data_IF_237442333986
#
_entry.id   IF_237442333986
#
_cell.length_a   1.000
_cell.length_b   1.000
_cell.length_c   1.000
_cell.angle_alpha   90.00
_cell.angle_beta   90.00
_cell.angle_gamma   90.00
#
_symmetry.space_group_name_H-M   'P 1'
#
loop_
_entity.id
_entity.type
_entity.pdbx_description
1 polymer ?
#
# COMPACT_ATOMS: atom_id res chain seq x y z
N UNK A 1 3.66 11.73 -1.89
CA UNK A 1 3.88 12.69 -3.65
C UNK A 1 4.93 13.79 -2.92
N UNK A 2 5.25 14.02 -3.61
CA UNK A 2 6.47 15.14 -3.47
C UNK A 2 5.28 16.70 -3.24
N UNK A 3 5.01 17.67 -2.63
CA UNK A 3 4.93 19.02 -3.04
C UNK A 3 5.37 19.75 -4.33
N UNK A 4 5.15 20.38 -5.11
CA UNK A 4 5.69 20.98 -5.92
C UNK A 4 6.44 22.39 -5.62
N UNK A 5 6.99 22.32 -5.91
CA UNK A 5 8.33 23.56 -4.93
C UNK A 5 7.85 25.11 -6.30
N UNK A 6 7.81 25.88 -5.06
CA UNK A 6 7.14 26.92 -5.72
C UNK A 6 8.31 28.13 -6.43
N UNK A 7 7.57 29.06 -7.60
CA UNK A 7 8.23 30.03 -8.49
C UNK A 7 9.16 29.60 -9.55
N UNK A 8 10.61 29.61 -9.66
CA UNK A 8 11.78 29.25 -10.81
C UNK A 8 11.76 28.28 -10.64
N UNK A 9 12.04 27.71 -9.71
CA UNK A 9 13.24 26.29 -9.35
C UNK A 9 11.77 25.28 -9.20
N UNK A 10 11.29 24.76 -9.89
CA UNK A 10 10.77 23.60 -9.53
C UNK A 10 10.72 22.06 -9.48
N UNK A 11 11.88 21.78 -9.82
CA UNK A 11 12.85 21.06 -10.28
C UNK A 11 13.36 20.10 -9.00
N UNK A 12 12.90 18.85 -9.20
CA UNK A 12 13.55 17.98 -7.83
C UNK A 12 14.41 16.70 -8.41
N UNK A 13 14.96 16.57 -7.44
CA UNK A 13 15.93 15.56 -8.04
C UNK A 13 15.60 13.95 -7.09
N UNK A 14 15.80 12.72 -7.90
CA UNK A 14 15.34 11.86 -7.82
C UNK A 14 17.07 11.22 -7.55
N UNK A 15 17.11 10.65 -5.90
CA UNK A 15 18.35 10.17 -5.86
C UNK A 15 18.14 8.40 -5.61
N UNK A 16 18.14 7.35 -6.37
CA UNK A 16 18.00 6.03 -6.22
C UNK A 16 18.54 5.55 -4.54
N UNK A 17 17.67 4.89 -4.11
CA UNK A 17 18.07 4.20 -2.73
C UNK A 17 17.70 2.42 -2.69
N UNK A 18 16.78 2.17 -3.37
CA UNK A 18 16.86 0.64 -3.55
C UNK A 18 16.09 0.58 -5.02
N UNK A 19 16.26 -1.16 -5.45
CA UNK A 19 15.92 -1.65 -6.46
C UNK A 19 15.07 -2.73 -6.71
N UNK A 20 13.95 -3.19 -7.22
CA UNK A 20 12.92 -4.22 -7.44
C UNK A 20 12.58 -4.84 -8.84
N UNK A 21 12.98 -5.86 -8.98
CA UNK A 21 12.27 -6.65 -10.14
C UNK A 21 10.78 -6.08 -10.49
N UNK A 22 10.97 -5.86 -11.23
CA UNK A 22 9.07 -5.26 -11.64
C UNK A 22 8.27 -6.14 -12.30
N UNK A 23 7.27 -7.25 -11.41
CA UNK A 23 6.47 -8.55 -11.67
C UNK A 23 5.91 -8.09 -12.96
N UNK A 24 5.22 -6.51 -13.44
CA UNK A 24 4.87 -6.39 -14.26
C UNK A 24 5.23 -6.48 -15.75
N UNK A 25 6.12 -6.22 -15.80
CA UNK A 25 6.83 -5.97 -16.80
C UNK A 25 8.21 -6.50 -17.01
N UNK A 26 8.71 -7.24 -16.62
CA UNK A 26 10.24 -7.53 -16.06
C UNK A 26 11.05 -7.05 -15.77
N UNK A 27 11.07 -5.32 -16.35
CA UNK A 27 12.65 -4.47 -15.82
C UNK A 27 12.85 -4.19 -14.31
N UNK A 28 12.80 -3.10 -14.33
CA UNK A 28 13.12 -2.96 -13.10
C UNK A 28 12.81 -1.72 -12.27
N UNK A 29 12.13 -1.88 -11.04
CA UNK A 29 11.41 -0.33 -10.32
C UNK A 29 12.25 0.16 -8.98
N UNK A 30 12.86 1.36 -8.88
CA UNK A 30 13.56 1.94 -8.61
C UNK A 30 12.63 2.70 -7.56
N UNK A 31 13.35 2.61 -6.30
CA UNK A 31 12.83 3.40 -5.19
C UNK A 31 13.85 4.64 -5.17
N UNK A 32 13.34 6.29 -5.04
CA UNK A 32 14.08 6.83 -5.06
C UNK A 32 13.84 7.82 -3.94
N UNK A 33 14.53 8.00 -3.20
CA UNK A 33 14.55 9.83 -2.43
C UNK A 33 14.68 10.86 -3.18
N UNK A 34 14.01 11.50 -2.28
CA UNK A 34 13.93 13.30 -2.99
C UNK A 34 14.90 14.46 -2.66
N UNK A 35 14.92 15.35 -3.57
CA UNK A 35 16.00 16.24 -2.82
C UNK A 35 15.60 17.21 -3.91
N UNK A 36 16.24 18.66 -3.34
CA UNK A 36 15.74 19.74 -3.88
C UNK A 36 16.67 20.19 -5.33
N UNK A 37 16.30 20.94 -6.23
CA UNK A 37 17.21 21.55 -7.33
C UNK A 37 18.56 22.10 -6.51
N UNK A 38 18.89 21.97 -5.55
CA UNK A 38 19.97 22.12 -5.08
C UNK A 38 21.14 21.26 -3.75
N UNK A 39 20.09 20.18 -4.09
CA UNK A 39 21.11 19.13 -3.72
C UNK A 39 19.97 18.87 -2.02
N UNK A 40 20.01 19.18 -1.49
CA UNK A 40 19.28 19.36 -0.18
C UNK A 40 18.15 18.52 -0.10
N UNK A 41 18.21 17.85 1.02
CA UNK A 41 16.78 17.12 1.36
C UNK A 41 15.33 17.52 1.49
N UNK A 42 14.58 17.42 0.15
CA UNK A 42 13.40 17.86 -0.04
C UNK A 42 12.64 17.73 1.81
N UNK A 43 11.71 18.70 2.05
CA UNK A 43 10.85 18.82 3.05
C UNK A 43 10.00 17.89 3.27
N UNK A 44 9.73 16.98 1.95
CA UNK A 44 8.45 15.90 2.40
C UNK A 44 9.40 14.58 2.22
N UNK A 45 11.13 14.75 2.36
CA UNK A 45 11.57 13.12 2.18
C UNK A 45 11.62 13.16 4.02
N UNK A 46 11.03 12.54 4.50
CA UNK A 46 11.25 11.84 6.05
C UNK A 46 11.83 10.65 5.80
N UNK A 47 12.41 9.98 4.72
CA UNK A 47 13.22 8.49 4.74
C UNK A 47 14.64 9.07 4.78
N UNK A 48 15.15 9.98 4.41
CA UNK A 48 16.57 10.78 5.12
C UNK A 48 16.72 11.06 6.30
N UNK A 49 16.09 11.56 7.16
CA UNK A 49 16.05 11.48 8.52
C UNK A 49 15.86 9.61 9.09
N UNK A 50 14.87 9.38 8.67
CA UNK A 50 14.99 7.45 8.99
C UNK A 50 15.99 7.11 8.55
N UNK A 51 16.60 6.79 7.70
CA UNK A 51 18.13 5.95 7.14
C UNK A 51 18.94 6.68 8.51
N UNK A 52 19.29 7.89 8.97
CA UNK A 52 20.05 8.18 9.97
C UNK A 52 19.54 7.60 11.63
N UNK A 53 18.98 7.10 11.25
CA UNK A 53 18.18 5.93 12.93
C UNK A 53 18.36 5.00 12.88
N UNK A 54 17.69 4.54 11.62
CA UNK A 54 17.60 3.09 11.31
C UNK A 54 18.82 2.12 11.52
N UNK A 55 18.97 1.19 12.64
CA UNK A 55 19.80 0.11 12.26
C UNK A 55 19.30 -1.01 11.89
N UNK A 56 20.05 -1.82 10.84
CA UNK A 56 19.70 -2.72 10.20
C UNK A 56 19.61 -4.12 11.12
N UNK A 57 19.73 -4.14 12.40
CA UNK A 57 19.56 -4.70 13.07
C UNK A 57 18.28 -4.67 13.50
N UNK A 58 17.22 -3.76 13.55
CA UNK A 58 15.91 -3.39 13.91
C UNK A 58 14.87 -4.41 12.60
N UNK A 59 14.45 -5.42 13.70
CA UNK A 59 13.11 -5.39 12.59
C UNK A 59 11.81 -4.59 12.69
N UNK A 60 10.85 -4.62 11.73
CA UNK A 60 9.67 -3.81 11.56
C UNK A 60 8.97 -4.58 10.75
N UNK A 61 7.37 -4.54 11.31
CA UNK A 61 6.48 -5.43 10.94
C UNK A 61 5.40 -4.14 10.45
N UNK A 62 4.36 -4.11 9.76
CA UNK A 62 3.46 -3.33 8.90
C UNK A 62 2.46 -4.06 8.82
N UNK A 63 1.15 -3.85 9.15
CA UNK A 63 0.13 -4.34 8.79
C UNK A 63 -0.73 -3.65 8.20
N UNK A 64 -0.43 -3.59 6.78
CA UNK A 64 -1.12 -2.36 6.22
C UNK A 64 -2.86 -2.61 5.35
N UNK A 65 -4.04 -2.01 6.12
CA UNK A 65 -5.02 -2.31 5.87
C UNK A 65 -5.70 -1.32 5.02
N UNK A 66 -6.17 -1.73 4.14
CA UNK A 66 -7.34 -0.98 2.52
C UNK A 66 -8.70 -1.73 2.57
N UNK A 67 -9.31 -0.67 2.00
CA UNK A 67 -10.48 -0.75 1.17
C UNK A 67 -10.31 -1.13 -0.39
N UNK A 68 -11.03 -2.10 -0.96
CA UNK A 68 -11.27 -2.07 -2.03
C UNK A 68 -12.65 -1.01 -3.28
N UNK A 69 -12.31 -0.10 -3.72
CA UNK A 69 -13.48 0.46 -3.88
C UNK A 69 -13.79 0.71 -5.92
N UNK A 70 -14.95 0.55 -5.91
CA UNK A 70 -15.41 1.05 -7.36
C UNK A 70 -15.15 2.00 -7.93
N UNK A 71 -14.95 2.27 -9.75
CA UNK A 71 -15.08 3.53 -9.38
C UNK A 71 -15.53 4.65 -9.90
N UNK A 72 -16.66 4.35 -9.12
CA UNK A 72 -17.64 5.37 -8.48
C UNK A 72 -17.76 5.83 -7.07
N UNK A 73 -16.83 5.12 -6.68
CA UNK A 73 -16.06 5.26 -4.61
C UNK A 73 -17.31 4.32 -4.51
N UNK A 74 -17.96 3.44 -4.30
CA UNK A 74 -18.82 2.48 -3.41
C UNK A 74 -17.57 1.42 -2.99
N UNK A 75 -18.03 0.94 -1.45
CA UNK A 75 -16.89 -0.11 -1.46
C UNK A 75 -17.13 -1.14 -2.06
N UNK A 76 -16.20 -2.24 -2.29
CA UNK A 76 -16.34 -3.61 -3.37
C UNK A 76 -17.37 -4.47 -2.46
N UNK A 77 -18.67 -5.19 -2.90
CA UNK A 77 -19.51 -5.98 -2.57
C UNK A 77 -20.21 -4.49 -1.73
N UNK A 78 -20.23 -3.60 -1.85
CA UNK A 78 -21.68 -2.90 -1.38
C UNK A 78 -22.29 -2.21 -2.49
N UNK A 79 -22.17 -2.60 -3.34
CA UNK A 79 -23.17 -2.31 -5.05
C UNK A 79 -24.72 -2.17 -4.12
N UNK A 80 -25.03 -2.77 -3.70
CA UNK A 80 -26.54 -2.65 -3.17
C UNK A 80 -26.98 -1.88 -1.61
N UNK A 81 -26.18 -1.35 -1.48
CA UNK A 81 -25.54 -0.54 -0.47
C UNK A 81 -25.13 -1.37 1.06
N UNK A 82 -25.32 -0.81 2.15
CA UNK A 82 -24.53 -1.56 3.38
C UNK A 82 -24.90 -3.29 3.52
N UNK A 83 -23.69 -4.06 3.66
CA UNK A 83 -23.83 -5.47 3.87
C UNK A 83 -24.90 -5.64 4.89
N UNK A 84 -25.61 -6.61 4.98
CA UNK A 84 -26.54 -7.09 5.66
C UNK A 84 -26.01 -7.87 6.96
N UNK A 85 -25.03 -8.27 7.19
CA UNK A 85 -24.16 -8.59 7.81
C UNK A 85 -23.03 -7.87 8.68
N UNK A 86 -23.47 -7.64 10.18
CA UNK A 86 -22.33 -7.06 10.80
C UNK A 86 -20.98 -6.42 10.60
N UNK A 87 -20.49 -5.84 10.75
CA UNK A 87 -18.86 -6.14 10.71
C UNK A 87 -18.19 -6.80 11.77
N UNK A 88 -17.59 -7.84 11.64
CA UNK A 88 -16.67 -8.13 12.37
C UNK A 88 -16.67 -10.38 11.68
N UNK A 89 -17.85 -10.45 11.13
CA UNK A 89 -18.73 -11.29 10.35
C UNK A 89 -17.65 -11.94 8.80
N UNK A 90 -16.96 -10.90 8.41
CA UNK A 90 -16.16 -10.54 7.12
C UNK A 90 -14.69 -11.74 7.31
N UNK A 91 -14.25 -10.60 8.75
CA UNK A 91 -13.13 -11.23 9.14
C UNK A 91 -12.23 -12.85 8.95
N UNK A 92 -11.27 -12.61 8.14
CA UNK A 92 -10.67 -13.74 7.79
C UNK A 92 -11.71 -14.58 7.01
N UNK A 93 -12.34 -14.08 6.33
CA UNK A 93 -13.80 -14.77 5.50
C UNK A 93 -12.87 -15.64 4.19
N UNK A 94 -14.07 -16.70 4.29
CA UNK A 94 -13.99 -17.41 3.65
C UNK A 94 -15.00 -18.18 2.25
N UNK A 95 -15.10 -18.03 1.08
CA UNK A 95 -16.19 -17.72 0.32
C UNK A 95 -16.87 -16.75 -0.71
N UNK A 96 -17.47 -17.01 -1.17
CA UNK A 96 -17.75 -15.86 -1.95
C UNK A 96 -18.71 -14.87 -1.61
N UNK A 97 -20.02 -15.60 -0.48
CA UNK A 97 -20.44 -15.08 0.32
C UNK A 97 -19.92 -13.85 1.66
N UNK A 98 -18.78 -14.05 1.94
CA UNK A 98 -18.16 -13.88 2.86
C UNK A 98 -16.59 -12.69 2.49
N UNK A 99 -16.34 -12.86 1.19
CA UNK A 99 -15.64 -12.10 1.05
C UNK A 99 -15.68 -11.61 -0.84
N UNK A 100 -14.97 -10.33 -0.95
CA UNK A 100 -14.95 -10.01 -2.46
C UNK A 100 -13.60 -9.14 -2.50
N UNK A 101 -12.93 -9.41 -3.64
CA UNK A 101 -11.63 -8.86 -4.12
C UNK A 101 -10.26 -9.75 -3.12
N UNK A 102 -10.75 -11.45 -3.14
CA UNK A 102 -9.18 -12.04 -2.80
C UNK A 102 -8.26 -12.20 -3.70
N UNK A 103 -8.92 -12.64 -5.29
CA UNK A 103 -8.56 -12.62 -6.28
C UNK A 103 -7.42 -11.30 -6.91
N UNK A 104 -7.62 -9.77 -5.85
CA UNK A 104 -6.82 -8.89 -5.96
C UNK A 104 -5.95 -8.77 -4.75
N UNK A 105 -6.31 -8.84 -3.84
CA UNK A 105 -5.16 -9.67 -2.48
C UNK A 105 -4.20 -10.69 -3.05
N UNK A 106 -4.63 -11.45 -3.89
CA UNK A 106 -4.03 -13.14 -4.02
C UNK A 106 -2.78 -12.55 -4.89
N UNK A 107 -3.15 -12.00 -6.06
CA UNK A 107 -2.51 -10.93 -7.36
C UNK A 107 -1.25 -10.09 -6.64
N UNK A 108 -1.87 -9.69 -5.61
CA UNK A 108 -0.86 -8.21 -5.02
C UNK A 108 0.35 -8.93 -4.35
N UNK A 109 -0.33 -10.17 -3.24
CA UNK A 109 0.80 -11.05 -2.52
C UNK A 109 1.56 -11.65 -3.80
N UNK A 110 1.56 -11.91 -4.98
CA UNK A 110 2.28 -13.20 -6.07
C UNK A 110 3.16 -11.97 -6.64
N UNK A 111 2.64 -10.42 -6.81
CA UNK A 111 3.49 -9.15 -7.20
C UNK A 111 4.46 -9.07 -6.54
N UNK A 112 4.18 -8.61 -5.26
CA UNK A 112 5.36 -8.76 -3.68
C UNK A 112 6.50 -9.06 -4.17
N UNK A 113 6.00 -10.64 -3.92
CA UNK A 113 6.72 -11.96 -3.69
C UNK A 113 8.13 -12.29 -4.89
N UNK A 114 7.17 -11.62 -6.17
CA UNK A 114 8.20 -11.94 -7.61
C UNK A 114 9.29 -10.76 -7.36
N UNK A 115 8.25 -9.12 -6.80
CA UNK A 115 9.46 -8.07 -6.73
C UNK A 115 11.03 -8.41 -5.44
N UNK A 116 10.42 -8.89 -4.69
CA UNK A 116 11.77 -9.72 -3.60
C UNK A 116 11.04 -8.79 -1.97
N UNK A 117 9.74 -8.38 -2.37
CA UNK A 117 9.21 -8.15 -1.23
C UNK A 117 8.89 -8.67 -0.04
N UNK A 118 9.20 -8.90 1.19
CA UNK A 118 8.89 -9.80 2.08
C UNK A 118 7.70 -9.55 2.79
N UNK A 119 6.10 -9.83 2.03
CA UNK A 119 4.95 -10.10 2.46
C UNK A 119 4.81 -11.71 3.30
N UNK A 120 4.67 -11.38 4.47
CA UNK A 120 4.44 -12.84 5.36
C UNK A 120 2.94 -13.29 5.56
N UNK A 121 1.85 -12.50 5.17
CA UNK A 121 0.56 -13.01 4.87
C UNK A 121 -0.52 -12.06 4.19
N UNK A 122 -1.40 -12.44 4.11
CA UNK A 122 -2.97 -11.30 3.30
C UNK A 122 -4.15 -12.30 4.34
N UNK A 123 -5.00 -11.41 4.86
CA UNK A 123 -6.39 -11.74 4.86
C UNK A 123 -7.45 -10.71 5.13
N UNK A 124 -8.47 -11.01 4.93
CA UNK A 124 -9.70 -10.02 4.55
C UNK A 124 -9.99 -9.72 5.98
N UNK A 125 -10.65 -8.57 6.23
CA UNK A 125 -10.86 -7.89 7.59
C UNK A 125 -11.95 -7.58 7.76
N UNK A 126 -12.25 -7.11 8.95
CA UNK A 126 -13.94 -7.03 9.40
C UNK A 126 -14.67 -6.72 8.34
N UNK A 127 -14.55 -5.48 7.81
CA UNK A 127 -15.59 -5.20 6.42
C UNK A 127 -15.64 -6.03 5.34
N UNK A 128 -16.83 -6.04 4.68
CA UNK A 128 -16.72 -6.62 3.75
C UNK A 128 -16.03 -5.32 2.52
N UNK A 129 -15.04 -6.29 1.23
CA UNK A 129 -13.67 -5.21 0.45
C UNK A 129 -12.98 -4.91 1.21
N UNK A 130 -12.65 -4.79 2.89
CA UNK A 130 -11.64 -4.25 3.37
C UNK A 130 -10.38 -5.59 3.41
N UNK A 131 -9.47 -5.24 3.35
CA UNK A 131 -8.21 -5.89 2.82
C UNK A 131 -6.73 -5.84 3.73
N UNK A 132 -6.17 -6.67 4.27
CA UNK A 132 -4.93 -6.67 4.97
C UNK A 132 -3.91 -7.12 4.37
N UNK A 133 -2.63 -6.77 4.07
CA UNK A 133 -1.52 -7.20 4.15
C UNK A 133 -0.51 -7.10 5.25
N UNK A 134 0.84 -8.23 4.97
CA UNK A 134 1.68 -8.31 6.33
C UNK A 134 3.16 -7.86 5.83
N UNK A 135 3.54 -6.54 5.85
CA UNK A 135 5.11 -6.50 5.60
C UNK A 135 6.29 -6.34 6.38
N UNK A 136 6.91 -7.72 6.10
CA UNK A 136 8.25 -7.50 7.29
C UNK A 136 9.39 -7.26 6.40
N UNK A 137 10.13 -6.48 7.45
CA UNK A 137 11.47 -5.98 7.19
C UNK A 137 12.37 -6.08 8.43
N UNK A 138 13.73 -5.48 7.48
CA UNK A 138 14.64 -4.71 8.81
C UNK A 138 15.27 -3.72 8.02
N UNK A 139 16.10 -2.95 8.93
CA UNK A 139 16.11 -1.56 8.97
C UNK A 139 15.51 -0.29 7.82
N UNK A 140 16.07 0.26 7.30
CA UNK A 140 15.63 1.23 6.47
C UNK A 140 14.56 0.89 5.32
N UNK A 141 15.28 -0.59 4.63
CA UNK A 141 14.82 -1.58 3.81
C UNK A 141 12.71 -1.32 3.84
N UNK A 142 12.62 -1.82 5.29
CA UNK A 142 11.20 -2.44 5.50
C UNK A 142 10.30 -1.16 5.50
N UNK A 143 10.56 0.35 5.05
CA UNK A 143 9.85 1.07 4.79
C UNK A 143 9.69 1.67 3.47
N UNK A 144 10.97 0.88 2.87
CA UNK A 144 10.82 0.90 1.45
C UNK A 144 10.00 0.12 0.69
N UNK A 145 9.87 -0.85 1.46
CA UNK A 145 9.33 -2.19 1.12
C UNK A 145 7.75 -1.92 1.16
N UNK A 146 7.39 -1.04 2.18
CA UNK A 146 6.07 -0.69 2.42
C UNK A 146 5.75 0.26 0.93
N UNK A 147 6.82 0.89 0.93
CA UNK A 147 5.89 2.23 -0.45
C UNK A 147 5.94 1.29 -1.28
N UNK A 148 6.97 0.70 -1.69
CA UNK A 148 7.16 -0.23 -3.20
C UNK A 148 5.18 -1.40 -2.96
N UNK A 149 5.34 -1.74 -1.73
CA UNK A 149 3.96 -2.82 -1.95
C UNK A 149 2.66 -1.81 -2.06
N UNK A 150 2.60 -1.22 -1.33
CA UNK A 150 1.69 0.67 -1.84
C UNK A 150 1.20 0.52 -3.33
N UNK A 151 2.39 0.51 -3.71
CA UNK A 151 2.00 1.03 -5.22
C UNK A 151 2.35 -0.30 -6.43
N UNK A 152 2.79 -1.21 -5.86
CA UNK A 152 2.26 -2.73 -6.91
C UNK A 152 0.84 -2.96 -6.39
N UNK A 153 0.30 -2.57 -5.23
CA UNK A 153 -1.31 -2.93 -4.81
C UNK A 153 -1.73 -2.10 -5.76
N UNK A 154 -1.78 -0.92 -6.17
CA UNK A 154 -2.41 0.32 -6.71
C UNK A 154 -1.95 -0.21 -8.37
N UNK A 155 -1.35 -0.77 -8.94
CA UNK A 155 -1.19 -1.17 -10.31
C UNK A 155 -1.60 -2.59 -10.14
N UNK A 156 -1.92 -3.64 -9.32
CA UNK A 156 -2.26 -5.18 -10.07
C UNK A 156 -4.16 -4.50 -9.64
N UNK A 157 -4.66 -3.68 -8.65
CA UNK A 157 -6.18 -2.90 -8.88
C UNK A 157 -6.54 -2.87 -10.06
N UNK A 158 -5.55 -1.64 -10.79
CA UNK A 158 -6.28 -0.96 -12.22
C UNK A 158 -6.69 -2.31 -13.11
N UNK A 159 -5.75 -3.24 -13.25
CA UNK A 159 -6.49 -4.48 -14.20
C UNK A 159 -7.61 -5.49 -13.90
N UNK A 160 -8.23 -5.03 -12.51
CA UNK A 160 -9.52 -5.45 -11.79
C UNK A 160 -10.77 -4.11 -11.75
N UNK A 161 -10.18 -2.93 -12.69
CA UNK A 161 -10.85 -2.17 -12.41
C UNK A 161 -11.60 -1.60 -11.23
N UNK A 162 -10.68 -1.59 -10.52
CA UNK A 162 -11.13 -1.39 -8.45
C UNK A 162 -9.86 -0.29 -7.98
N UNK A 163 -10.16 0.74 -7.63
CA UNK A 163 -9.59 1.54 -6.34
C UNK A 163 -8.76 0.94 -5.50
N UNK A 164 -7.47 1.74 -4.79
CA UNK A 164 -7.18 1.56 -3.67
C UNK A 164 -7.86 2.49 -2.33
N UNK A 165 -8.25 2.53 -1.63
CA UNK A 165 -8.38 3.49 -0.30
C UNK A 165 -7.70 3.08 0.70
N UNK A 166 -6.31 3.78 1.18
CA UNK A 166 -5.71 3.47 2.15
C UNK A 166 -6.11 4.31 3.27
N UNK A 167 -7.04 5.09 3.64
CA UNK A 167 -7.29 6.36 4.45
C UNK A 167 -7.77 4.87 5.95
N UNK A 168 -7.09 5.90 6.82
CA UNK A 168 -7.45 4.98 8.11
C UNK A 168 -8.99 4.70 8.83
N UNK A 169 -9.88 5.87 8.10
CA UNK A 169 -11.12 5.51 8.56
C UNK A 169 -11.85 6.28 7.02
N UNK A 170 -12.11 5.09 6.03
CA UNK A 170 -12.84 5.61 4.90
C UNK A 170 -14.91 5.49 5.08
N UNK A 171 -14.55 4.93 5.55
CA UNK A 171 -16.57 4.82 6.16
C UNK A 171 -16.81 5.61 7.42
N UNK A 172 -17.67 6.13 7.36
CA UNK A 172 -18.16 6.82 9.07
C UNK A 172 -19.14 6.16 10.19
N UNK A 173 -19.51 6.15 10.81
CA UNK A 173 -20.09 6.02 11.82
C UNK A 173 -19.52 4.22 12.69
N UNK A 174 -20.31 3.26 12.97
CA UNK A 174 -19.83 1.92 13.49
C UNK A 174 -18.52 1.33 13.09
N UNK A 175 -18.51 1.85 11.40
CA UNK A 175 -18.07 0.74 10.53
C UNK A 175 -16.39 1.03 11.39
N UNK A 176 -15.85 -0.26 11.28
CA UNK A 176 -13.76 -0.21 11.51
C UNK A 176 -13.04 0.82 10.69
N UNK A 177 -11.80 0.99 10.85
CA UNK A 177 -11.19 1.75 10.65
C UNK A 177 -9.56 0.62 10.27
N UNK A 178 -9.01 1.42 10.30
CA UNK A 178 -7.60 0.40 10.07
C UNK A 178 -7.25 0.79 11.85
N UNK A 179 -6.22 -0.45 12.49
CA UNK A 179 -5.74 -0.36 13.70
C UNK A 179 -4.77 0.16 13.63
#
# INVERSE_FOLDING_TARGET
STLQAEGGSSDCLLLPVNEYTNPLYGDKLVMCQVQTGEHETHPTNTRAAAAEVASDEWWFGFEQEYFLTNPDGTILGWEDGIPEKPQGEYYCGVGAANVKGRDISEAHLEACLEAGIELTGTNAEVALGQWEYQCLGKGIKAGDDLWMSRYLLHKVAEDFDVSVNIHPKPQSGDWNGSG
#
